data_IF_730423922100
#
_entry.id   IF_730423922100
#
_cell.length_a   1.000
_cell.length_b   1.000
_cell.length_c   1.000
_cell.angle_alpha   90.00
_cell.angle_beta   90.00
_cell.angle_gamma   90.00
#
_symmetry.space_group_name_H-M   'P 1'
#
loop_
_entity.id
_entity.type
_entity.pdbx_description
1 polymer ?
#
# COMPACT_ATOMS: atom_id res chain seq x y z
N UNK A 1 -14.21 17.80 -8.76
CA UNK A 1 -15.71 17.84 -8.97
C UNK A 1 -16.36 18.30 -7.57
N UNK A 2 -17.14 19.30 -7.62
CA UNK A 2 -18.10 20.16 -6.78
C UNK A 2 -18.55 19.03 -5.63
N UNK A 3 -19.16 17.93 -6.10
CA UNK A 3 -19.64 16.89 -4.89
C UNK A 3 -18.89 16.13 -4.59
N UNK A 4 -17.75 16.32 -4.36
CA UNK A 4 -16.87 16.02 -3.62
C UNK A 4 -16.17 16.57 -2.21
N UNK A 5 -16.70 15.60 -1.13
CA UNK A 5 -16.07 16.24 0.20
C UNK A 5 -14.47 16.44 0.46
N UNK A 6 -14.30 17.59 1.10
CA UNK A 6 -13.07 17.73 1.13
C UNK A 6 -12.30 16.80 1.95
N UNK A 7 -12.98 16.33 3.03
CA UNK A 7 -12.25 15.41 4.30
C UNK A 7 -12.12 14.09 3.76
N UNK A 8 -12.48 13.60 2.23
CA UNK A 8 -12.36 12.09 1.74
C UNK A 8 -10.96 12.74 0.12
N UNK A 9 -11.03 13.73 -0.18
CA UNK A 9 -9.64 13.87 -1.14
C UNK A 9 -8.54 13.16 -0.69
N UNK A 10 -7.89 12.74 0.29
CA UNK A 10 -6.60 12.28 1.17
C UNK A 10 -6.92 11.30 0.74
N UNK A 11 -7.63 10.76 1.31
CA UNK A 11 -8.07 9.05 1.05
C UNK A 11 -8.09 9.09 -0.36
N UNK A 12 -8.91 9.47 -1.04
CA UNK A 12 -8.98 8.91 -2.55
C UNK A 12 -7.92 9.12 -3.39
N UNK A 13 -6.84 9.92 -3.18
CA UNK A 13 -5.54 10.46 -3.55
C UNK A 13 -4.72 9.36 -2.79
N UNK A 14 -4.75 8.70 -2.03
CA UNK A 14 -4.23 7.15 -1.70
C UNK A 14 -4.16 6.14 -1.71
N UNK A 15 -5.43 6.19 -2.30
CA UNK A 15 -6.13 4.85 -3.22
C UNK A 15 -5.64 5.06 -4.69
N UNK A 16 -5.61 5.67 -4.83
CA UNK A 16 -4.67 6.01 -6.30
C UNK A 16 -3.88 5.63 -6.69
N UNK A 17 -2.74 6.03 -5.64
CA UNK A 17 -1.25 5.72 -5.52
C UNK A 17 -1.54 4.05 -5.50
N UNK A 18 -2.35 3.72 -4.36
CA UNK A 18 -2.10 2.03 -4.49
C UNK A 18 -2.55 1.69 -5.74
N UNK A 19 -3.07 2.08 -6.54
CA UNK A 19 -3.48 1.39 -7.88
C UNK A 19 -2.81 1.90 -9.17
N UNK A 20 -2.13 2.86 -9.11
CA UNK A 20 -1.30 3.60 -10.18
C UNK A 20 0.11 3.61 -9.72
N UNK A 21 0.46 3.98 -8.63
CA UNK A 21 1.59 4.31 -8.14
C UNK A 21 2.47 5.32 -8.94
N UNK A 22 1.93 6.32 -8.64
CA UNK A 22 2.26 7.70 -9.34
C UNK A 22 1.73 8.84 -8.71
N UNK A 23 2.56 9.66 -8.10
CA UNK A 23 2.29 11.16 -7.29
C UNK A 23 0.83 11.56 -7.78
N UNK A 24 0.10 11.48 -6.64
CA UNK A 24 -1.60 12.13 -7.19
C UNK A 24 -1.74 13.31 -6.66
N UNK A 25 -2.69 14.16 -7.38
CA UNK A 25 -3.14 14.94 -6.66
C UNK A 25 -4.61 15.08 -6.66
N UNK A 26 -5.48 15.03 -5.99
CA UNK A 26 -6.35 15.35 -5.72
C UNK A 26 -7.74 16.50 -5.40
N UNK A 27 -8.16 16.99 -6.51
CA UNK A 27 -9.17 18.38 -6.14
C UNK A 27 -10.54 18.49 -6.02
N UNK A 28 -10.92 18.71 -4.99
CA UNK A 28 -12.85 19.19 -5.07
C UNK A 28 -12.25 20.86 -5.36
N UNK A 29 -13.69 21.52 -6.06
CA UNK A 29 -14.44 22.59 -5.35
C UNK A 29 -15.11 22.93 -4.75
N UNK A 30 -14.87 24.62 -4.79
CA UNK A 30 -16.15 25.23 -3.69
C UNK A 30 -15.99 26.60 -3.82
N UNK A 31 -17.06 27.28 -4.11
CA UNK A 31 -17.17 28.81 -4.23
C UNK A 31 -16.10 29.46 -4.96
N UNK A 32 -15.68 28.90 -6.27
CA UNK A 32 -14.63 29.12 -7.22
C UNK A 32 -12.89 29.04 -6.58
N UNK A 33 -12.82 28.38 -5.65
CA UNK A 33 -11.71 27.77 -4.86
C UNK A 33 -11.56 26.48 -5.17
N UNK A 34 -10.43 25.63 -6.01
CA UNK A 34 -10.47 24.34 -5.82
C UNK A 34 -9.09 24.43 -4.44
N UNK A 35 -9.59 23.12 -3.98
CA UNK A 35 -9.03 22.70 -2.81
C UNK A 35 -8.70 21.24 -2.51
N UNK A 36 -7.21 20.96 -2.31
CA UNK A 36 -7.10 19.33 -2.36
C UNK A 36 -5.93 18.80 -1.60
N UNK A 37 -5.57 17.31 -1.85
CA UNK A 37 -4.64 16.71 -1.11
C UNK A 37 -3.91 16.09 -2.42
N UNK A 38 -2.46 16.24 -2.38
CA UNK A 38 -1.17 15.46 -2.86
C UNK A 38 -0.81 14.48 -1.73
N UNK A 39 -0.50 13.26 -2.25
CA UNK A 39 0.13 12.00 -1.83
C UNK A 39 0.67 11.86 -2.98
N UNK A 40 2.12 10.91 -2.30
CA UNK A 40 3.39 10.31 -3.34
C UNK A 40 3.77 9.17 -3.03
N UNK A 41 4.75 8.70 -3.94
CA UNK A 41 5.15 7.79 -4.01
C UNK A 41 6.70 7.45 -3.30
N UNK A 42 7.45 6.19 -2.54
CA UNK A 42 8.41 6.54 -2.36
C UNK A 42 9.39 6.69 -2.98
N UNK A 43 10.23 7.64 -2.10
CA UNK A 43 11.41 8.74 -2.65
C UNK A 43 11.14 9.96 -3.31
N UNK A 44 10.06 10.13 -4.13
CA UNK A 44 9.54 11.27 -4.49
C UNK A 44 8.97 12.60 -3.28
N UNK A 45 9.63 13.46 -3.81
CA UNK A 45 9.27 14.58 -3.11
C UNK A 45 8.05 15.27 -3.64
N UNK A 46 6.81 15.49 -3.27
CA UNK A 46 5.58 15.77 -3.76
C UNK A 46 5.16 17.37 -3.12
N UNK A 47 6.08 17.42 -2.12
CA UNK A 47 6.00 18.88 -1.67
C UNK A 47 6.85 20.16 -2.44
N UNK A 48 7.88 19.69 -2.63
CA UNK A 48 9.31 20.15 -3.33
C UNK A 48 8.53 20.49 -4.73
N UNK A 49 7.43 19.64 -5.47
CA UNK A 49 7.37 19.14 -6.64
C UNK A 49 5.99 20.51 -6.98
N UNK A 50 5.27 20.48 -5.91
CA UNK A 50 4.09 21.54 -5.37
C UNK A 50 4.53 22.83 -5.19
N UNK A 51 5.85 22.83 -4.46
CA UNK A 51 6.39 24.47 -4.28
C UNK A 51 7.03 25.09 -5.31
N UNK A 52 7.46 23.90 -6.26
CA UNK A 52 8.21 24.68 -7.83
C UNK A 52 6.96 25.30 -8.46
N UNK A 53 5.48 24.82 -8.20
CA UNK A 53 4.28 25.50 -8.87
C UNK A 53 3.75 26.54 -7.77
N UNK A 54 4.03 27.18 -7.00
CA UNK A 54 3.53 27.88 -6.01
C UNK A 54 2.92 28.86 -6.92
N UNK A 55 3.40 29.80 -7.72
CA UNK A 55 2.88 31.28 -8.47
C UNK A 55 1.90 30.78 -8.97
N UNK A 56 0.94 29.39 -8.97
CA UNK A 56 -0.28 29.23 -9.41
C UNK A 56 -1.25 28.78 -8.49
N UNK A 57 -0.30 28.71 -6.99
CA UNK A 57 -1.32 28.28 -5.83
C UNK A 57 -1.70 29.68 -4.59
N UNK A 58 -2.68 29.45 -4.26
CA UNK A 58 -3.20 30.40 -2.68
C UNK A 58 -2.67 30.12 -1.79
N UNK A 59 -2.45 28.27 -1.27
CA UNK A 59 -1.91 28.20 -0.35
C UNK A 59 -1.70 26.89 -0.19
N UNK A 60 -0.37 26.24 0.00
CA UNK A 60 -0.40 24.73 0.20
C UNK A 60 1.01 24.81 1.40
N UNK A 61 0.80 23.39 1.98
CA UNK A 61 1.73 23.09 3.21
C UNK A 61 1.62 21.61 3.46
N UNK A 62 2.57 21.10 3.93
CA UNK A 62 2.85 19.35 4.12
C UNK A 62 4.09 18.72 4.08
N UNK A 63 4.46 18.19 3.67
CA UNK A 63 6.09 17.35 3.98
C UNK A 63 5.96 16.54 2.24
N UNK A 64 7.78 15.47 2.19
CA UNK A 64 7.57 15.12 1.26
C UNK A 64 6.63 13.94 0.85
N UNK A 65 5.75 13.55 1.58
CA UNK A 65 5.02 11.95 1.49
C UNK A 65 3.12 12.60 1.00
N UNK A 66 3.09 13.75 1.74
CA UNK A 66 1.80 14.13 1.53
C UNK A 66 1.87 16.04 1.98
N UNK A 67 0.92 16.86 0.60
CA UNK A 67 0.82 17.41 0.94
C UNK A 67 -0.68 18.13 0.80
N UNK A 68 -1.28 19.67 1.20
CA UNK A 68 -2.04 19.80 0.91
C UNK A 68 -1.95 21.00 0.34
N UNK A 69 -3.34 21.81 -0.60
CA UNK A 69 -3.52 23.17 -1.43
C UNK A 69 -4.07 23.29 -1.84
N UNK A 70 -4.50 24.89 -2.29
CA UNK A 70 -5.78 25.65 -2.29
C UNK A 70 -5.42 26.21 -3.65
N UNK A 71 -6.48 26.58 -4.69
CA UNK A 71 -5.81 27.24 -5.98
C UNK A 71 -7.32 27.99 -6.03
N UNK A 72 -7.23 29.51 -7.08
CA UNK A 72 -8.69 29.47 -8.04
C UNK A 72 -8.69 28.24 -9.03
N UNK A 73 -9.92 28.16 -8.92
CA UNK A 73 -10.37 27.39 -9.75
C UNK A 73 -10.07 27.44 -11.57
N UNK A 74 -9.85 28.55 -12.11
CA UNK A 74 -9.29 29.14 -13.12
C UNK A 74 -7.84 28.51 -13.62
N UNK A 75 -6.99 28.42 -12.26
CA UNK A 75 -5.68 27.91 -12.64
C UNK A 75 -5.22 26.52 -12.56
N UNK A 76 -6.29 25.81 -12.28
CA UNK A 76 -6.13 24.55 -11.90
C UNK A 76 -5.81 23.68 -13.32
N UNK A 77 -6.18 23.95 -14.88
CA UNK A 77 -5.44 23.77 -15.44
C UNK A 77 -3.82 23.94 -15.82
N UNK A 78 -3.63 25.31 -15.53
CA UNK A 78 -2.62 26.05 -15.66
C UNK A 78 -1.59 24.93 -14.84
N UNK A 79 -1.71 24.64 -13.55
CA UNK A 79 -1.18 24.08 -12.41
C UNK A 79 -0.99 22.38 -12.48
N UNK A 80 -2.13 21.77 -13.28
CA UNK A 80 -2.37 20.44 -13.83
C UNK A 80 -0.78 20.36 -14.66
N UNK A 81 -0.63 21.23 -15.70
CA UNK A 81 0.06 21.14 -16.92
C UNK A 81 1.84 21.48 -15.65
N UNK A 82 1.95 22.58 -15.23
CA UNK A 82 3.07 22.67 -14.53
C UNK A 82 3.34 20.99 -13.77
N UNK A 83 2.69 21.17 -12.92
CA UNK A 83 2.71 19.74 -12.12
C UNK A 83 3.29 19.00 -12.98
N UNK A 84 2.43 18.39 -13.85
CA UNK A 84 3.05 17.10 -14.90
C UNK A 84 4.49 17.77 -15.55
N UNK A 85 4.78 18.25 -15.95
CA UNK A 85 5.97 18.58 -16.10
C UNK A 85 7.34 18.86 -15.20
N UNK A 86 6.70 18.85 -13.57
CA UNK A 86 7.64 19.30 -12.81
C UNK A 86 7.75 17.82 -12.70
N UNK A 87 6.88 17.07 -12.39
CA UNK A 87 6.90 15.48 -12.08
C UNK A 87 7.62 14.75 -13.33
N UNK A 88 7.35 14.77 -14.61
CA UNK A 88 8.16 14.43 -15.85
C UNK A 88 9.88 14.61 -15.53
N UNK A 89 10.12 15.61 -14.83
CA UNK A 89 11.49 16.32 -14.95
C UNK A 89 12.39 14.95 -13.94
N UNK A 90 11.55 14.87 -12.57
CA UNK A 90 12.25 14.80 -11.55
C UNK A 90 11.93 13.08 -11.10
N UNK A 91 11.18 13.05 -11.50
CA UNK A 91 10.95 11.34 -11.35
C UNK A 91 11.51 10.60 -11.83
N UNK A 92 12.37 8.98 -11.53
CA UNK A 92 12.96 8.46 -11.82
C UNK A 92 12.00 7.23 -12.22
N UNK A 93 12.67 6.41 -13.32
CA UNK A 93 11.39 4.79 -13.45
C UNK A 93 11.54 3.76 -12.15
N UNK A 94 12.86 3.97 -11.40
CA UNK A 94 12.92 3.52 -10.11
C UNK A 94 11.91 4.03 -8.94
N UNK A 95 11.55 4.84 -9.09
CA UNK A 95 10.86 5.90 -8.17
C UNK A 95 9.09 5.26 -8.41
N UNK A 96 9.07 4.63 -10.07
CA UNK A 96 7.90 4.13 -10.08
C UNK A 96 7.52 2.75 -9.90
N UNK A 97 8.70 2.36 -9.47
CA UNK A 97 8.44 0.75 -9.14
C UNK A 97 8.22 0.19 -7.67
N UNK A 98 6.76 -0.03 -7.47
CA UNK A 98 6.54 -0.90 -6.04
C UNK A 98 7.09 -1.43 -5.44
N UNK A 99 7.54 -0.81 -4.09
CA UNK A 99 8.81 -1.37 -3.45
C UNK A 99 8.18 -2.18 -1.97
N UNK A 100 7.91 -3.26 -1.87
CA UNK A 100 7.67 -4.14 -0.35
C UNK A 100 9.04 -3.89 0.34
N UNK A 101 9.09 -3.24 1.59
CA UNK A 101 10.11 -3.27 2.52
C UNK A 101 9.71 -4.34 3.39
N UNK A 102 11.11 -5.43 3.25
CA UNK A 102 10.67 -6.92 4.56
C UNK A 102 11.67 -6.65 5.77
N UNK A 103 11.06 -7.10 6.71
CA UNK A 103 12.23 -7.36 7.50
C UNK A 103 13.43 -8.46 7.81
N UNK A 104 12.27 -9.20 7.74
CA UNK A 104 13.23 -10.33 7.68
C UNK A 104 12.27 -11.93 6.97
N UNK A 105 13.69 -12.91 6.34
CA UNK A 105 13.30 -14.15 5.54
C UNK A 105 13.19 -15.08 6.92
N UNK A 106 12.67 -15.51 6.34
CA UNK A 106 12.03 -17.00 7.91
C UNK A 106 11.01 -18.08 6.69
N UNK A 107 11.69 -18.94 7.45
CA UNK A 107 10.74 -20.41 7.40
C UNK A 107 9.73 -21.03 7.50
N UNK A 108 8.54 -20.93 7.11
CA UNK A 108 7.17 -21.42 7.74
C UNK A 108 7.44 -22.06 8.77
N UNK A 109 8.01 -23.16 9.17
CA UNK A 109 8.20 -23.90 10.53
C UNK A 109 8.88 -22.62 11.53
N UNK A 110 9.57 -21.50 11.14
CA UNK A 110 9.65 -20.53 12.22
C UNK A 110 8.33 -19.87 12.86
N UNK A 111 6.90 -20.19 12.21
CA UNK A 111 5.85 -19.61 12.81
C UNK A 111 5.56 -20.21 13.70
N UNK A 112 6.04 -20.35 15.03
CA UNK A 112 5.71 -21.12 16.00
C UNK A 112 5.20 -19.91 17.21
N UNK A 113 4.81 -20.94 18.62
CA UNK A 113 4.27 -19.71 19.32
C UNK A 113 5.45 -19.02 20.44
N UNK A 114 6.59 -18.98 20.03
CA UNK A 114 7.55 -18.16 20.56
C UNK A 114 7.85 -17.33 19.86
N UNK A 115 7.80 -16.99 18.38
CA UNK A 115 7.83 -15.97 17.59
C UNK A 115 6.56 -15.21 17.88
N UNK A 116 5.27 -16.05 18.11
CA UNK A 116 4.29 -14.82 18.20
C UNK A 116 4.20 -14.24 19.34
N UNK A 117 4.97 -14.64 20.59
CA UNK A 117 4.95 -14.16 21.75
C UNK A 117 6.25 -13.18 21.52
N UNK A 118 6.82 -13.25 21.13
CA UNK A 118 8.41 -11.98 20.62
C UNK A 118 7.58 -11.18 19.99
N UNK A 119 6.52 -11.60 18.86
CA UNK A 119 6.19 -10.22 17.79
C UNK A 119 5.16 -9.54 18.69
N UNK A 120 4.04 -9.59 19.97
CA UNK A 120 3.31 -8.91 20.64
C UNK A 120 4.40 -8.60 21.53
N UNK A 121 5.24 -8.39 21.85
CA UNK A 121 6.19 -7.90 22.46
C UNK A 121 6.28 -6.12 22.23
N UNK A 122 6.52 -6.52 20.61
CA UNK A 122 6.53 -5.06 19.83
C UNK A 122 5.47 -4.47 19.90
N UNK A 123 3.98 -4.56 20.25
CA UNK A 123 2.74 -3.93 20.49
C UNK A 123 3.49 -2.65 21.47
N UNK A 124 2.43 -1.55 21.03
CA UNK A 124 1.88 -1.34 19.96
C UNK A 124 2.29 -0.54 18.73
N UNK A 125 1.75 -1.14 17.80
CA UNK A 125 2.61 -0.93 16.19
C UNK A 125 1.73 0.84 16.26
N UNK A 126 2.66 1.74 15.54
CA UNK A 126 2.61 2.58 14.52
C UNK A 126 3.96 2.86 13.49
N UNK A 127 3.78 4.24 13.27
CA UNK A 127 4.73 4.85 12.98
C UNK A 127 5.89 4.88 13.50
N UNK A 128 6.99 4.63 12.63
CA UNK A 128 8.47 4.21 13.46
C UNK A 128 8.42 2.87 13.75
N UNK A 129 6.89 1.97 14.86
CA UNK A 129 7.02 0.79 14.70
C UNK A 129 6.16 0.04 13.69
N UNK A 130 6.17 0.24 12.65
CA UNK A 130 5.51 -0.80 11.89
C UNK A 130 5.57 -2.49 12.24
N UNK A 131 3.95 -3.10 12.27
CA UNK A 131 3.88 -4.37 12.05
C UNK A 131 4.79 -4.98 11.19
N UNK A 132 6.06 -6.05 11.66
CA UNK A 132 6.72 -6.74 10.76
C UNK A 132 6.25 -7.17 9.59
N UNK A 133 7.06 -6.99 8.36
CA UNK A 133 6.77 -7.94 7.29
C UNK A 133 7.65 -8.71 6.89
N UNK A 134 6.89 -10.25 6.79
CA UNK A 134 8.44 -11.14 7.03
C UNK A 134 8.19 -11.61 5.04
N UNK A 135 9.21 -12.75 4.71
CA UNK A 135 8.94 -13.27 3.04
C UNK A 135 9.57 -14.57 3.80
N UNK A 136 8.85 -15.41 2.88
CA UNK A 136 9.04 -17.11 2.79
C UNK A 136 9.11 -17.41 1.25
N UNK A 137 10.13 -18.42 0.92
CA UNK A 137 10.40 -18.59 -0.42
C UNK A 137 10.32 -19.89 -1.05
N UNK A 138 9.73 -20.49 -2.06
CA UNK A 138 9.52 -21.09 -2.23
C UNK A 138 8.34 -22.00 -1.87
N UNK A 139 7.20 -21.45 -1.64
CA UNK A 139 6.14 -21.89 -0.72
C UNK A 139 5.45 -22.27 -1.91
N UNK A 140 4.57 -23.52 -1.21
CA UNK A 140 3.63 -24.17 -1.89
C UNK A 140 1.91 -23.97 -1.32
N UNK A 141 1.22 -24.37 -2.10
CA UNK A 141 -0.15 -24.62 -1.55
C UNK A 141 -0.63 -25.88 -1.58
N UNK A 142 -1.55 -26.55 -0.43
CA UNK A 142 -1.72 -27.93 0.12
C UNK A 142 -2.06 -28.79 -1.27
N UNK A 143 -3.44 -27.71 -2.29
CA UNK A 143 -4.18 -28.25 -2.93
C UNK A 143 -5.79 -26.84 -2.20
N UNK A 144 -5.29 -26.56 -1.10
CA UNK A 144 -6.68 -26.04 -0.53
C UNK A 144 -7.38 -24.92 -1.18
N UNK A 145 -6.63 -24.26 -2.02
CA UNK A 145 -6.67 -22.83 -2.39
C UNK A 145 -8.11 -22.53 -2.51
N UNK A 146 -8.87 -21.07 -2.08
CA UNK A 146 -9.91 -20.65 -2.43
C UNK A 146 -10.52 -19.98 -2.55
N UNK A 147 -11.56 -19.34 -3.38
CA UNK A 147 -11.75 -17.94 -2.78
C UNK A 147 -12.85 -18.03 -1.57
N UNK A 148 -12.91 -16.66 -0.92
CA UNK A 148 -13.66 -16.69 -0.07
C UNK A 148 -14.12 -15.69 0.26
N UNK A 149 -15.34 -14.72 0.53
CA UNK A 149 -16.05 -13.59 0.63
C UNK A 149 -15.89 -13.16 -0.54
N UNK A 150 -15.91 -11.92 -0.65
CA UNK A 150 -16.03 -11.41 -1.77
C UNK A 150 -14.85 -11.48 -3.00
N UNK A 151 -13.87 -11.60 -2.42
CA UNK A 151 -12.81 -11.88 -3.50
C UNK A 151 -11.25 -12.25 -2.81
N UNK A 152 -11.45 -12.45 -1.68
CA UNK A 152 -10.01 -12.90 -1.21
C UNK A 152 -9.81 -14.30 -0.99
N UNK A 153 -8.41 -14.26 -1.27
CA UNK A 153 -8.10 -15.97 -1.50
C UNK A 153 -7.41 -16.62 -0.22
N UNK A 154 -7.89 -17.64 0.19
CA UNK A 154 -7.54 -18.24 1.55
C UNK A 154 -6.38 -19.50 1.14
N UNK A 155 -5.52 -19.65 1.24
CA UNK A 155 -4.72 -20.61 1.08
C UNK A 155 -4.12 -21.61 2.38
N UNK A 156 -3.78 -22.71 2.50
CA UNK A 156 -3.05 -23.46 3.33
C UNK A 156 -1.64 -23.92 2.89
N UNK A 157 -0.75 -23.16 3.17
CA UNK A 157 0.77 -22.87 2.74
C UNK A 157 1.44 -24.02 3.33
N UNK A 158 2.67 -24.63 2.41
CA UNK A 158 3.93 -25.23 3.43
C UNK A 158 5.48 -24.82 2.71
N UNK A 159 6.75 -25.65 3.39
CA UNK A 159 7.43 -25.66 2.21
C UNK A 159 7.60 -26.67 2.06
N UNK A 160 8.31 -27.08 0.84
CA UNK A 160 9.08 -28.63 1.13
C UNK A 160 10.88 -28.75 1.69
N UNK A 161 10.60 -29.56 1.68
CA UNK A 161 11.69 -29.82 2.67
C UNK A 161 11.96 -29.33 4.93
N UNK A 162 11.12 -28.92 4.71
CA UNK A 162 10.38 -28.84 6.05
C UNK A 162 9.80 -29.59 7.03
N UNK A 163 10.14 -29.54 8.36
CA UNK A 163 8.70 -30.14 9.59
C UNK A 163 7.59 -30.81 8.97
N UNK A 164 7.06 -30.18 7.50
CA UNK A 164 5.57 -29.74 7.41
C UNK A 164 4.41 -28.90 7.88
N UNK A 165 5.03 -28.02 8.66
CA UNK A 165 4.59 -26.92 9.17
C UNK A 165 3.47 -26.58 8.09
N UNK A 166 2.13 -26.23 8.19
CA UNK A 166 0.93 -25.65 7.58
C UNK A 166 0.54 -24.72 7.97
N UNK A 167 0.38 -23.82 7.29
CA UNK A 167 0.41 -22.36 7.67
C UNK A 167 -1.00 -21.58 7.04
N UNK A 168 -2.02 -21.88 7.66
CA UNK A 168 -3.20 -20.97 6.87
C UNK A 168 -2.96 -19.73 6.51
N UNK A 169 -3.31 -18.67 5.43
CA UNK A 169 -2.89 -17.37 4.86
C UNK A 169 -4.11 -17.02 4.06
N UNK A 170 -4.53 -15.57 4.17
CA UNK A 170 -5.13 -14.64 3.78
C UNK A 170 -5.08 -14.01 2.47
N UNK A 171 -5.07 -14.01 1.71
CA UNK A 171 -4.76 -12.83 0.45
C UNK A 171 -6.02 -11.89 0.06
N UNK A 172 -5.88 -10.80 0.54
CA UNK A 172 -7.26 -9.72 0.51
C UNK A 172 -7.38 -9.72 -0.83
N UNK A 173 -8.45 -9.53 -1.48
CA UNK A 173 -8.42 -8.76 -3.02
C UNK A 173 -7.96 -9.53 -3.84
N UNK A 174 -7.39 -11.24 -3.73
CA UNK A 174 -6.44 -11.59 -4.81
C UNK A 174 -7.18 -13.09 -4.92
N UNK A 175 -8.22 -12.86 -5.29
CA UNK A 175 -9.16 -14.23 -5.39
C UNK A 175 -8.64 -14.55 -6.73
N UNK A 176 -8.20 -13.58 -8.04
CA UNK A 176 -8.41 -13.41 -9.35
C UNK A 176 -6.79 -14.31 -9.39
N UNK A 177 -5.79 -14.87 -8.21
CA UNK A 177 -4.55 -15.89 -8.70
C UNK A 177 -5.18 -17.08 -8.18
N UNK A 178 -6.48 -17.60 -7.84
CA UNK A 178 -6.40 -18.67 -7.25
C UNK A 178 -6.21 -19.81 -8.59
N UNK A 179 -6.66 -19.41 -9.80
CA UNK A 179 -5.50 -20.41 -10.76
C UNK A 179 -4.27 -20.19 -11.13
N UNK A 180 -3.81 -19.93 -10.45
CA UNK A 180 -2.06 -19.54 -10.24
C UNK A 180 -1.27 -20.27 -9.13
N UNK A 181 -2.18 -20.64 -8.04
CA UNK A 181 -1.47 -21.16 -6.76
C UNK A 181 -2.64 -22.70 -7.51
N UNK A 182 -3.02 -22.71 -7.85
CA UNK A 182 -3.87 -24.17 -8.40
C UNK A 182 -2.29 -25.03 -9.10
N UNK A 183 -1.59 -24.12 -9.53
CA UNK A 183 -0.44 -24.79 -10.65
C UNK A 183 0.49 -25.54 -9.72
N UNK A 184 0.31 -25.17 -8.46
CA UNK A 184 1.58 -26.22 -7.65
C UNK A 184 2.58 -25.82 -8.10
N UNK A 185 2.89 -24.12 -8.54
CA UNK A 185 4.64 -23.61 -8.94
C UNK A 185 5.03 -23.04 -7.38
N UNK A 186 6.00 -23.62 -7.01
CA UNK A 186 6.71 -22.60 -5.71
C UNK A 186 6.72 -21.33 -6.16
N UNK A 187 6.04 -20.66 -4.80
CA UNK A 187 6.34 -18.74 -4.89
C UNK A 187 6.83 -18.02 -3.53
N UNK A 188 7.82 -16.92 -4.05
CA UNK A 188 7.54 -16.47 -2.80
C UNK A 188 6.93 -15.58 -2.58
N UNK A 189 6.65 -15.65 -1.08
CA UNK A 189 5.60 -14.49 -0.66
C UNK A 189 6.15 -13.69 0.47
N UNK A 190 5.18 -12.36 0.47
CA UNK A 190 5.54 -11.62 1.20
C UNK A 190 4.09 -11.34 2.48
N UNK A 191 4.63 -11.71 4.08
CA UNK A 191 2.91 -11.62 5.03
C UNK A 191 3.47 -10.91 5.92
N UNK A 192 2.56 -10.78 6.79
CA UNK A 192 2.73 -10.08 8.15
C UNK A 192 1.62 -11.26 8.45
N UNK A 193 2.35 -11.84 10.20
CA UNK A 193 2.19 -12.92 10.64
C UNK A 193 0.83 -12.31 11.57
N UNK A 194 -0.54 -12.82 11.77
CA UNK A 194 -1.62 -12.58 12.93
C UNK A 194 -1.99 -14.03 13.34
N UNK A 195 -2.32 -13.81 14.91
CA UNK A 195 -2.97 -14.39 15.30
C UNK A 195 -4.74 -14.88 14.83
N UNK A 196 -5.48 -15.72 14.47
CA UNK A 196 -6.60 -15.66 14.56
C UNK A 196 -7.16 -16.28 15.08
N UNK A 197 -8.04 -15.25 16.12
CA UNK A 197 -9.23 -15.53 16.68
C UNK A 197 -10.02 -16.05 16.84
N UNK A 198 -10.77 -16.82 16.30
CA UNK A 198 -12.43 -16.94 15.72
C UNK A 198 -12.94 -18.31 16.71
N UNK A 199 -13.81 -17.65 17.16
CA UNK A 199 -15.00 -18.42 18.14
C UNK A 199 -14.38 -19.20 19.27
N UNK A 200 -13.71 -18.74 19.44
CA UNK A 200 -12.49 -18.53 21.44
C UNK A 200 -11.37 -19.84 20.69
N UNK A 201 -11.41 -20.71 19.57
CA UNK A 201 -10.44 -21.01 19.16
C UNK A 201 -9.23 -20.35 18.87
N UNK A 202 -7.88 -20.62 19.00
CA UNK A 202 -6.75 -19.79 18.61
C UNK A 202 -6.26 -20.89 17.41
#
# INVERSE_FOLDING_TARGET
NPSWHKGVVGIVASRMIERYYKPTIILTESNGMATGSARSVKDFDVYTAIENCSHLLEQFGGHKFAAGLSLKTENVKAFAEAFENEVSRTITDDMLIPVVEVDLEIALDDINEKLIRILNQFAPHGPHNMTPVFVSRGVLDTGFAKVVGTNHLKLELYQPNTQLTKVEAIAFNKGDFLNFFKRNIPVDIVYKIKVNEFRGTT
#
